data_IF_433167135634
#
_entry.id   IF_433167135634
#
_cell.length_a   1.000
_cell.length_b   1.000
_cell.length_c   1.000
_cell.angle_alpha   90.00
_cell.angle_beta   90.00
_cell.angle_gamma   90.00
#
_symmetry.space_group_name_H-M   'P 1'
#
loop_
_entity.id
_entity.type
_entity.pdbx_description
1 polymer ?
#
# COMPACT_ATOMS: atom_id res chain seq x y z
N UNK A 1 -26.18 9.22 -8.00
CA UNK A 1 -24.52 10.30 -7.98
C UNK A 1 -25.95 11.49 -8.87
N UNK A 2 -24.94 12.76 -8.94
CA UNK A 2 -25.28 13.96 -9.16
C UNK A 2 -23.84 14.57 -9.41
N UNK A 3 -24.19 15.65 -10.61
CA UNK A 3 -23.40 16.70 -11.00
C UNK A 3 -24.24 17.84 -11.13
N UNK A 4 -23.75 18.54 -9.59
CA UNK A 4 -24.61 19.47 -9.19
C UNK A 4 -25.58 19.38 -8.60
N UNK A 5 -26.81 19.45 -9.54
CA UNK A 5 -28.44 19.17 -9.30
C UNK A 5 -28.47 18.23 -10.25
N UNK A 6 -28.12 17.81 -11.15
CA UNK A 6 -28.48 17.26 -12.18
C UNK A 6 -28.25 15.70 -11.75
N UNK A 7 -29.54 14.54 -11.85
CA UNK A 7 -28.95 13.13 -11.58
C UNK A 7 -28.16 12.52 -12.96
N UNK A 8 -27.49 11.93 -12.54
CA UNK A 8 -26.52 10.95 -13.41
C UNK A 8 -26.92 9.66 -13.36
N UNK A 9 -27.15 9.14 -14.83
CA UNK A 9 -27.33 7.62 -14.84
C UNK A 9 -26.15 7.08 -14.53
N UNK A 10 -26.70 5.80 -13.65
CA UNK A 10 -25.49 4.80 -13.22
C UNK A 10 -25.69 3.47 -13.70
N UNK A 11 -25.03 2.42 -13.83
CA UNK A 11 -25.37 1.01 -13.73
C UNK A 11 -23.99 0.25 -12.98
N UNK A 12 -24.42 -0.77 -12.13
CA UNK A 12 -23.70 -1.75 -11.30
C UNK A 12 -23.49 -2.94 -12.21
N UNK A 13 -22.42 -3.02 -13.10
CA UNK A 13 -22.05 -4.66 -14.22
C UNK A 13 -21.40 -5.13 -12.94
N UNK A 14 -21.30 -5.24 -12.14
CA UNK A 14 -20.99 -6.31 -10.98
C UNK A 14 -20.35 -5.31 -9.23
N UNK A 15 -20.68 -6.02 -8.61
CA UNK A 15 -20.55 -5.69 -6.88
C UNK A 15 -20.03 -5.03 -6.82
N UNK A 16 -18.22 -4.67 -7.42
CA UNK A 16 -17.47 -3.73 -6.92
C UNK A 16 -17.16 -2.41 -7.84
N UNK A 17 -18.15 -2.51 -9.23
CA UNK A 17 -18.01 -1.62 -10.09
C UNK A 17 -19.39 -1.11 -10.14
N UNK A 18 -19.23 0.79 -9.85
CA UNK A 18 -19.81 1.63 -10.83
C UNK A 18 -19.91 2.48 -11.47
N UNK A 19 -20.66 2.30 -12.66
CA UNK A 19 -20.56 3.19 -13.89
C UNK A 19 -21.25 4.47 -13.76
N UNK A 20 -20.72 5.72 -14.28
CA UNK A 20 -21.32 6.78 -14.33
C UNK A 20 -21.38 7.20 -15.73
N UNK A 21 -22.58 6.66 -16.55
CA UNK A 21 -22.72 6.86 -18.05
C UNK A 21 -22.95 8.21 -18.26
N UNK A 22 -21.94 9.17 -18.36
CA UNK A 22 -21.63 10.58 -19.03
C UNK A 22 -20.01 10.67 -19.16
N UNK A 23 -19.92 10.49 -20.85
CA UNK A 23 -18.89 11.41 -21.36
C UNK A 23 -18.13 11.96 -20.93
N UNK A 24 -17.34 11.99 -20.85
CA UNK A 24 -16.45 13.57 -20.30
C UNK A 24 -15.30 14.26 -21.21
N UNK A 25 -15.27 15.30 -21.88
CA UNK A 25 -14.02 16.02 -22.77
C UNK A 25 -13.02 16.04 -21.74
N UNK A 26 -11.31 15.87 -22.15
CA UNK A 26 -10.51 15.75 -21.70
C UNK A 26 -10.04 17.01 -20.95
N UNK A 27 -9.53 17.15 -19.48
CA UNK A 27 -9.42 18.56 -19.16
C UNK A 27 -11.28 19.32 -18.71
N UNK A 28 -11.83 18.74 -18.95
CA UNK A 28 -12.92 18.90 -18.21
C UNK A 28 -12.79 18.80 -16.78
N UNK A 29 -13.51 19.84 -16.06
CA UNK A 29 -13.43 19.37 -14.67
C UNK A 29 -15.44 18.69 -14.29
N UNK A 30 -15.61 17.86 -13.71
CA UNK A 30 -16.60 17.07 -13.23
C UNK A 30 -16.56 16.74 -11.51
N UNK A 31 -17.62 16.98 -10.94
CA UNK A 31 -18.01 17.11 -9.70
C UNK A 31 -19.12 16.16 -9.23
N UNK A 32 -18.96 15.13 -8.88
CA UNK A 32 -20.02 14.25 -9.03
C UNK A 32 -19.77 14.03 -6.96
N UNK A 33 -21.26 13.99 -6.81
CA UNK A 33 -22.17 13.85 -5.26
C UNK A 33 -22.41 12.30 -5.02
N UNK A 34 -22.60 11.86 -3.96
CA UNK A 34 -23.20 10.53 -3.47
C UNK A 34 -23.27 10.74 -2.47
N UNK A 35 -24.41 10.13 -1.98
CA UNK A 35 -24.76 9.58 -0.63
C UNK A 35 -25.18 8.14 -0.54
N UNK A 36 -24.31 7.59 0.57
CA UNK A 36 -24.27 6.07 0.87
C UNK A 36 -24.14 5.80 2.22
N UNK A 37 -24.22 4.50 2.25
CA UNK A 37 -24.39 3.82 3.81
C UNK A 37 -23.28 2.50 3.64
N UNK A 38 -22.86 2.35 4.72
CA UNK A 38 -22.03 1.60 4.71
C UNK A 38 -22.52 0.59 5.80
N UNK A 39 -22.71 -1.02 5.88
CA UNK A 39 -23.04 -1.64 7.42
C UNK A 39 -21.52 -2.39 7.19
N UNK A 40 -20.89 -2.20 7.98
CA UNK A 40 -19.54 -2.77 8.73
C UNK A 40 -19.39 -4.78 8.83
N UNK A 41 -19.17 -5.25 7.96
CA UNK A 41 -18.92 -6.83 8.91
C UNK A 41 -18.88 -6.74 10.31
N UNK A 42 -19.81 -7.61 11.30
CA UNK A 42 -19.88 -8.30 12.02
C UNK A 42 -18.49 -9.30 12.47
N UNK A 43 -17.19 -8.58 12.41
CA UNK A 43 -15.97 -9.67 12.31
C UNK A 43 -14.85 -9.25 11.48
N UNK A 44 -13.92 -9.93 10.97
CA UNK A 44 -12.59 -10.01 10.25
C UNK A 44 -12.97 -9.60 9.20
N UNK A 45 -11.84 -8.80 8.39
CA UNK A 45 -12.22 -8.91 6.92
C UNK A 45 -10.79 -8.13 6.37
N UNK A 46 -10.54 -8.19 5.80
CA UNK A 46 -8.70 -7.50 5.30
C UNK A 46 -8.88 -6.24 5.43
N UNK A 47 -9.40 -5.26 4.50
CA UNK A 47 -9.74 -3.85 4.10
C UNK A 47 -10.69 -3.29 5.00
N UNK A 48 -11.38 -3.70 5.32
CA UNK A 48 -12.98 -3.67 6.35
C UNK A 48 -12.94 -4.15 7.56
N UNK A 49 -13.68 -4.32 8.50
CA UNK A 49 -13.64 -4.73 9.71
C UNK A 49 -14.07 -3.71 10.74
N UNK A 50 -15.52 -4.56 11.01
CA UNK A 50 -16.66 -3.94 12.28
C UNK A 50 -16.43 -4.77 13.81
N UNK A 51 -16.68 -3.63 14.82
CA UNK A 51 -17.07 -4.66 15.93
C UNK A 51 -15.85 -4.99 16.65
N UNK A 52 -16.01 -5.13 18.19
CA UNK A 52 -14.92 -5.29 19.40
C UNK A 52 -13.80 -4.18 19.57
N UNK A 53 -12.68 -3.99 19.70
CA UNK A 53 -11.83 -3.14 19.99
C UNK A 53 -11.73 -1.83 18.78
N UNK A 54 -11.81 -1.87 17.88
CA UNK A 54 -11.64 -1.36 16.63
C UNK A 54 -12.35 -1.29 15.64
N UNK A 55 -12.77 -0.63 14.96
CA UNK A 55 -12.66 -0.76 12.84
C UNK A 55 -11.79 -0.10 12.33
N UNK A 56 -11.79 -0.54 11.26
CA UNK A 56 -10.67 -0.49 9.93
C UNK A 56 -11.74 -0.15 9.03
N UNK A 57 -11.34 0.94 8.36
CA UNK A 57 -11.92 1.14 6.99
C UNK A 57 -11.00 2.07 5.85
N UNK A 58 -10.70 0.34 5.39
CA UNK A 58 -9.65 0.80 3.87
C UNK A 58 -10.54 0.44 2.62
N UNK A 59 -10.29 1.61 1.75
CA UNK A 59 -11.12 1.72 0.36
C UNK A 59 -12.23 1.39 0.39
N UNK A 60 -12.86 1.80 1.37
CA UNK A 60 -14.06 1.81 2.13
C UNK A 60 -15.50 2.78 1.58
N UNK A 61 -14.28 3.83 0.57
CA UNK A 61 -15.52 4.76 -0.49
C UNK A 61 -14.86 4.79 -1.73
N UNK A 62 -16.02 4.65 -3.12
CA UNK A 62 -15.55 4.50 -4.40
C UNK A 62 -14.51 4.97 -4.92
N UNK A 63 -13.77 4.60 -5.75
CA UNK A 63 -12.45 4.46 -6.07
C UNK A 63 -12.32 4.86 -7.50
N UNK A 64 -11.41 6.00 -7.78
CA UNK A 64 -11.62 6.28 -8.91
C UNK A 64 -10.79 4.72 -9.79
N UNK A 65 -11.43 3.56 -10.37
CA UNK A 65 -10.51 2.57 -11.22
C UNK A 65 -9.79 3.43 -12.07
N UNK A 66 -8.65 3.87 -11.99
CA UNK A 66 -8.36 4.22 -13.55
C UNK A 66 -6.31 4.28 -12.74
N UNK A 67 -5.88 3.86 -13.54
CA UNK A 67 -4.28 2.79 -14.01
C UNK A 67 -3.51 4.35 -14.53
N UNK A 68 -3.78 5.09 -15.00
CA UNK A 68 -3.60 6.07 -15.98
C UNK A 68 -3.29 5.90 -17.56
N UNK A 69 -3.45 4.46 -18.03
CA UNK A 69 -3.85 4.03 -19.46
C UNK A 69 -5.59 3.66 -19.47
N UNK A 70 -5.73 3.17 -18.95
CA UNK A 70 -7.12 1.86 -18.80
C UNK A 70 -7.67 2.35 -17.42
N UNK A 71 -8.91 1.78 -17.76
CA UNK A 71 -9.60 1.40 -16.89
C UNK A 71 -9.73 0.10 -15.55
N UNK A 72 -8.91 0.36 -14.36
CA UNK A 72 -8.51 -0.95 -13.48
C UNK A 72 -9.19 -1.42 -13.32
N UNK A 73 -10.12 -2.36 -13.85
CA UNK A 73 -11.23 -3.37 -13.39
C UNK A 73 -11.22 -4.72 -12.96
N UNK A 74 -9.75 -5.04 -12.89
CA UNK A 74 -9.29 -6.71 -12.46
C UNK A 74 -10.51 -7.20 -11.06
N UNK A 75 -10.56 -8.09 -10.72
CA UNK A 75 -11.89 -8.67 -9.79
C UNK A 75 -10.82 -8.43 -8.39
N UNK A 76 -11.94 -8.29 -7.59
CA UNK A 76 -10.46 -8.63 -5.94
C UNK A 76 -9.87 -9.60 -5.98
N UNK A 77 -8.87 -9.96 -5.31
CA UNK A 77 -7.93 -11.11 -5.23
C UNK A 77 -8.90 -12.13 -4.55
N UNK A 78 -8.43 -13.35 -4.47
CA UNK A 78 -9.13 -14.75 -3.48
C UNK A 78 -7.89 -14.44 -2.61
N UNK A 79 -7.01 -14.41 -2.62
CA UNK A 79 -5.95 -14.36 -1.70
C UNK A 79 -6.10 -13.59 -0.58
N UNK A 80 -6.11 -14.58 0.69
CA UNK A 80 -5.87 -13.61 1.63
C UNK A 80 -4.40 -12.77 2.49
N UNK A 81 -5.30 -11.53 2.17
CA UNK A 81 -4.38 -10.57 2.93
C UNK A 81 -3.38 -10.26 1.56
N UNK A 82 -3.73 -10.48 0.47
CA UNK A 82 -3.18 -9.73 -1.07
C UNK A 82 -3.66 -8.43 -1.67
N UNK A 83 -3.32 -7.77 -2.60
CA UNK A 83 -3.82 -6.21 -2.59
C UNK A 83 -3.93 -6.47 -4.39
N UNK A 84 -5.33 -6.14 -5.12
CA UNK A 84 -5.09 -5.97 -6.62
C UNK A 84 -5.70 -4.26 -7.17
N UNK A 85 -5.80 -3.14 -5.70
CA UNK A 85 -6.28 -2.19 -6.24
C UNK A 85 -5.19 -0.84 -6.96
N UNK A 86 -6.09 -0.18 -7.31
CA UNK A 86 -5.28 0.80 -8.18
C UNK A 86 -5.91 1.84 -8.50
N UNK A 87 -5.47 3.09 -7.69
CA UNK A 87 -5.79 3.91 -7.83
C UNK A 87 -4.74 5.06 -8.63
N UNK A 88 -5.36 6.54 -8.80
CA UNK A 88 -4.85 7.47 -8.87
C UNK A 88 -4.57 8.47 -7.67
N UNK A 89 -3.57 9.34 -7.80
CA UNK A 89 -3.26 10.36 -6.76
C UNK A 89 -4.12 11.05 -6.88
N UNK A 90 -4.67 11.45 -5.58
CA UNK A 90 -6.04 12.51 -5.20
C UNK A 90 -5.40 13.62 -3.84
N UNK A 91 -6.49 14.14 -3.73
CA UNK A 91 -6.71 15.21 -2.35
C UNK A 91 -7.88 14.58 -1.53
N UNK A 92 -7.51 14.56 -0.33
CA UNK A 92 -8.76 14.21 0.31
C UNK A 92 -8.92 15.10 1.58
N UNK A 93 -9.93 16.00 1.69
CA UNK A 93 -10.44 17.03 2.51
C UNK A 93 -11.83 16.49 3.85
N UNK A 94 -11.22 15.50 4.47
CA UNK A 94 -12.08 14.76 5.01
C UNK A 94 -12.55 15.19 6.67
N UNK A 95 -14.15 15.34 6.75
CA UNK A 95 -14.90 15.25 7.66
C UNK A 95 -15.68 14.32 8.47
N UNK A 96 -14.80 14.13 9.33
CA UNK A 96 -15.65 12.91 10.62
C UNK A 96 -16.08 13.30 11.71
N UNK A 97 -17.09 12.93 11.26
CA UNK A 97 -18.32 12.84 12.88
C UNK A 97 -18.41 11.72 13.37
N UNK A 98 -18.03 11.53 14.47
CA UNK A 98 -18.49 10.24 16.02
C UNK A 98 -19.20 10.79 17.03
N UNK A 99 -19.83 9.95 17.50
CA UNK A 99 -21.29 10.21 18.56
C UNK A 99 -20.38 9.56 19.51
N UNK A 100 -18.97 8.94 19.97
CA UNK A 100 -18.52 8.68 20.93
C UNK A 100 -16.85 9.49 21.24
N UNK A 101 -16.79 10.57 22.16
CA UNK A 101 -15.76 11.10 22.54
C UNK A 101 -14.84 9.73 22.93
N UNK A 102 -14.85 9.02 22.85
CA UNK A 102 -14.37 8.04 23.60
C UNK A 102 -13.67 6.81 22.89
N UNK A 103 -13.67 7.08 22.05
CA UNK A 103 -13.04 6.48 20.62
C UNK A 103 -12.12 7.34 19.67
N UNK A 104 -10.87 6.90 19.21
CA UNK A 104 -9.58 7.42 18.68
C UNK A 104 -9.82 7.37 17.51
N UNK A 105 -10.22 7.93 16.70
CA UNK A 105 -9.86 8.22 15.12
C UNK A 105 -8.65 8.54 14.90
N UNK A 106 -7.59 7.52 13.89
CA UNK A 106 -6.30 7.25 13.41
C UNK A 106 -6.86 7.53 11.97
N UNK A 107 -6.45 8.13 11.01
CA UNK A 107 -6.70 8.60 9.48
C UNK A 107 -5.11 8.73 8.75
N UNK A 108 -5.31 8.48 7.39
CA UNK A 108 -4.32 9.12 6.60
C UNK A 108 -4.61 10.61 6.73
N UNK A 109 -3.11 11.16 6.51
CA UNK A 109 -3.17 12.48 6.14
C UNK A 109 -2.27 13.02 7.79
N UNK A 110 -2.57 14.41 7.88
CA UNK A 110 -3.00 15.39 8.67
C UNK A 110 -4.18 15.54 9.83
N UNK A 111 -4.50 16.27 11.19
CA UNK A 111 -5.58 16.33 11.47
C UNK A 111 -5.21 17.71 11.67
N UNK A 112 -6.19 18.23 10.89
CA UNK A 112 -6.37 20.29 10.58
C UNK A 112 -7.08 20.78 11.71
N UNK A 113 -7.89 19.96 11.88
CA UNK A 113 -8.63 20.21 12.98
C UNK A 113 -9.61 19.05 13.89
N UNK A 114 -10.32 19.65 14.86
CA UNK A 114 -11.52 18.41 15.58
C UNK A 114 -12.53 17.69 14.29
N UNK A 115 -12.24 16.52 14.33
CA UNK A 115 -12.66 15.79 13.35
C UNK A 115 -12.72 16.49 11.70
N UNK A 116 -11.16 16.93 11.23
CA UNK A 116 -11.10 17.19 10.00
C UNK A 116 -9.44 16.72 9.33
N UNK A 117 -9.48 16.26 8.37
CA UNK A 117 -8.55 15.28 8.02
C UNK A 117 -7.70 16.28 7.05
N UNK A 118 -6.91 16.39 6.56
CA UNK A 118 -6.19 16.51 4.72
C UNK A 118 -5.07 15.58 4.19
N UNK A 119 -5.05 14.86 3.70
CA UNK A 119 -4.17 14.18 2.91
C UNK A 119 -4.04 14.68 1.75
N UNK A 120 -2.84 15.08 1.18
CA UNK A 120 -2.27 15.40 -0.25
C UNK A 120 -1.62 14.60 -1.04
N UNK A 121 -2.13 14.46 -2.22
CA UNK A 121 -1.13 13.90 -3.25
C UNK A 121 -0.80 12.29 -2.35
N UNK A 122 -2.10 11.56 -2.48
CA UNK A 122 -2.35 9.98 -1.98
C UNK A 122 -3.28 9.38 -2.83
N UNK A 123 -3.24 7.85 -2.70
CA UNK A 123 -3.51 6.68 -3.61
C UNK A 123 -5.23 6.64 -3.40
N UNK A 124 -5.16 6.62 -1.56
CA UNK A 124 -6.48 6.41 -0.88
C UNK A 124 -6.18 6.83 0.06
N UNK A 125 -7.27 6.78 0.92
CA UNK A 125 -7.41 7.42 1.99
C UNK A 125 -8.34 6.39 3.42
N UNK A 126 -7.40 5.85 4.38
CA UNK A 126 -7.92 5.16 5.32
C UNK A 126 -8.04 5.20 6.86
N UNK A 127 -9.20 4.94 7.65
CA UNK A 127 -8.77 5.87 8.91
C UNK A 127 -9.62 3.98 9.72
N UNK A 128 -8.75 4.65 11.07
CA UNK A 128 -9.14 3.37 12.13
C UNK A 128 -10.11 4.28 13.37
N UNK A 129 -10.69 3.37 14.13
CA UNK A 129 -11.58 4.45 14.96
C UNK A 129 -11.50 3.00 15.63
N UNK A 130 -11.21 3.32 17.26
CA UNK A 130 -11.39 2.41 18.61
C UNK A 130 -10.52 2.79 19.64
N UNK A 131 -10.04 1.87 20.47
CA UNK A 131 -9.62 2.11 21.80
C UNK A 131 -8.11 1.62 21.37
N UNK A 132 -6.91 2.23 21.70
CA UNK A 132 -5.57 2.06 21.08
C UNK A 132 -4.61 2.50 22.39
N UNK A 133 -3.52 2.06 22.30
CA UNK A 133 -2.70 2.24 23.19
C UNK A 133 -1.41 3.09 21.96
N UNK A 134 -1.75 4.12 22.59
CA UNK A 134 -0.93 5.41 21.86
C UNK A 134 0.61 5.77 22.02
N UNK A 135 1.21 5.54 21.29
CA UNK A 135 2.69 6.60 21.33
C UNK A 135 3.25 7.59 20.30
N UNK A 136 4.20 8.54 20.01
CA UNK A 136 4.21 9.11 19.20
C UNK A 136 5.74 9.87 19.31
N UNK A 137 6.61 10.19 18.11
CA UNK A 137 7.70 10.84 17.90
C UNK A 137 7.84 10.70 16.98
N UNK A 138 9.21 11.26 16.61
CA UNK A 138 9.38 11.68 15.05
C UNK A 138 10.46 11.29 14.55
N UNK A 139 10.37 10.99 12.82
CA UNK A 139 11.54 10.35 11.96
C UNK A 139 12.49 11.85 11.62
N UNK A 140 13.66 11.65 11.70
CA UNK A 140 14.56 12.85 11.57
C UNK A 140 14.92 12.78 10.18
N UNK A 141 14.35 13.03 9.54
CA UNK A 141 14.58 12.77 7.77
C UNK A 141 14.91 14.45 7.30
N UNK A 142 15.08 15.00 6.11
CA UNK A 142 15.42 16.30 5.80
C UNK A 142 14.04 17.43 6.42
N UNK A 143 12.88 16.95 5.78
CA UNK A 143 11.34 17.46 6.29
C UNK A 143 10.91 16.07 7.74
N UNK A 144 11.26 17.26 9.08
CA UNK A 144 10.59 16.08 10.33
C UNK A 144 9.04 15.31 10.04
N UNK A 145 9.05 14.04 10.09
CA UNK A 145 7.67 13.87 10.15
C UNK A 145 6.84 13.13 11.35
N UNK A 146 5.96 13.66 11.32
CA UNK A 146 5.15 12.96 12.57
C UNK A 146 4.79 11.82 12.91
N UNK A 147 5.59 10.93 13.28
CA UNK A 147 4.89 9.42 13.83
C UNK A 147 3.90 9.20 14.92
N UNK A 148 3.23 8.71 14.46
CA UNK A 148 1.92 7.83 15.38
C UNK A 148 1.56 6.81 15.47
N UNK A 149 1.70 5.96 16.53
CA UNK A 149 1.34 4.41 17.10
C UNK A 149 0.52 4.20 17.23
N UNK A 150 -0.62 3.46 17.31
CA UNK A 150 -1.86 3.20 17.62
C UNK A 150 -1.94 1.33 17.87
N UNK A 151 -1.85 0.60 19.11
CA UNK A 151 -2.43 -0.83 19.55
C UNK A 151 -3.71 -0.85 19.92
N UNK A 152 -4.15 -1.80 19.37
CA UNK A 152 -5.05 -2.54 20.08
C UNK A 152 -4.60 -2.86 22.05
N UNK A 153 -5.20 -2.93 22.68
CA UNK A 153 -5.44 -3.35 23.84
C UNK A 153 -5.23 -4.88 24.34
N UNK A 154 -4.90 -5.87 23.19
CA UNK A 154 -5.58 -6.98 23.60
C UNK A 154 -4.24 -8.01 23.76
N UNK A 155 -4.58 -9.30 24.58
CA UNK A 155 -3.41 -10.17 25.42
C UNK A 155 -2.49 -10.68 24.04
N UNK A 156 -0.89 -10.75 24.14
CA UNK A 156 -0.58 -10.73 22.42
C UNK A 156 0.22 -10.03 22.14
N UNK A 157 -0.79 -8.49 22.18
CA UNK A 157 -0.16 -7.42 21.92
C UNK A 157 1.72 -7.25 21.96
N UNK A 158 2.39 -6.71 20.78
CA UNK A 158 3.41 -6.05 21.22
C UNK A 158 3.40 -4.63 21.58
N UNK A 159 4.57 -4.52 22.55
CA UNK A 159 4.39 -2.95 22.64
C UNK A 159 4.39 -2.36 21.54
N UNK A 160 3.48 -0.95 21.87
CA UNK A 160 3.17 0.14 20.66
C UNK A 160 4.58 0.97 20.67
N UNK A 161 5.54 0.60 21.16
CA UNK A 161 7.08 1.54 21.52
C UNK A 161 8.25 0.80 20.65
N UNK A 162 7.61 -0.23 20.41
CA UNK A 162 8.37 -1.17 19.50
C UNK A 162 7.77 -1.18 17.74
N UNK A 163 6.70 -1.17 17.21
CA UNK A 163 6.33 -0.25 16.28
C UNK A 163 6.64 0.79 16.02
N UNK A 164 6.86 1.87 16.81
CA UNK A 164 7.18 3.19 16.75
C UNK A 164 8.86 3.02 16.82
N UNK A 165 9.81 2.54 17.33
CA UNK A 165 11.20 2.62 16.85
C UNK A 165 11.30 1.55 15.25
N UNK A 166 10.48 0.85 15.21
CA UNK A 166 10.77 0.42 13.60
C UNK A 166 10.23 0.94 12.17
N UNK A 167 9.27 1.94 13.05
CA UNK A 167 8.63 3.04 11.76
C UNK A 167 9.78 4.27 11.76
N UNK A 168 10.42 4.75 12.91
CA UNK A 168 10.88 5.78 12.89
C UNK A 168 12.51 5.64 11.86
N UNK A 169 13.22 4.29 12.43
CA UNK A 169 14.30 3.71 11.78
C UNK A 169 14.13 3.18 9.71
N UNK A 170 12.85 2.83 9.77
CA UNK A 170 12.05 2.73 8.49
C UNK A 170 12.28 3.99 7.74
N UNK A 171 11.63 4.74 8.43
CA UNK A 171 11.39 6.17 7.41
C UNK A 171 13.04 7.23 7.15
N UNK A 172 13.39 6.70 7.87
CA UNK A 172 15.06 7.43 8.03
C UNK A 172 15.53 6.60 7.26
N UNK A 173 15.87 5.26 7.18
CA UNK A 173 16.60 5.27 5.83
C UNK A 173 16.13 4.82 4.87
N UNK A 174 14.32 4.98 4.59
CA UNK A 174 14.50 4.41 3.23
C UNK A 174 13.98 5.98 2.53
N UNK A 175 14.44 7.17 3.54
CA UNK A 175 14.48 8.74 2.94
C UNK A 175 15.76 8.96 2.59
N UNK A 176 17.08 8.07 3.46
CA UNK A 176 18.44 8.33 2.90
C UNK A 176 18.70 7.46 1.28
N UNK A 177 17.67 6.19 0.87
CA UNK A 177 17.88 5.66 0.12
C UNK A 177 17.69 6.25 -1.20
N UNK A 178 16.28 6.33 -1.16
CA UNK A 178 15.35 6.88 -2.07
C UNK A 178 15.17 7.94 -2.91
N UNK A 179 14.70 8.96 -1.40
CA UNK A 179 14.59 10.26 -1.49
C UNK A 179 13.61 10.63 -0.47
N UNK A 180 13.49 11.99 -0.32
CA UNK A 180 12.45 12.14 1.13
C UNK A 180 11.42 11.70 1.02
N UNK A 181 11.19 11.44 2.19
CA UNK A 181 9.60 10.83 2.65
C UNK A 181 8.25 11.85 2.71
N UNK A 182 7.22 12.30 1.55
CA UNK A 182 6.68 13.64 1.03
C UNK A 182 5.57 13.88 1.91
N UNK A 183 5.11 13.25 2.95
CA UNK A 183 4.06 13.44 3.38
C UNK A 183 5.11 14.00 4.69
N UNK A 184 4.15 14.77 6.10
CA UNK A 184 4.58 15.36 7.05
C UNK A 184 3.91 14.52 8.60
N UNK A 185 3.21 13.40 8.24
CA UNK A 185 2.86 12.47 9.10
C UNK A 185 2.75 10.95 8.18
N UNK A 186 2.85 9.99 9.42
CA UNK A 186 3.28 9.05 9.01
C UNK A 186 2.55 7.96 10.36
N UNK A 187 1.29 7.22 10.37
CA UNK A 187 0.65 6.13 10.89
C UNK A 187 1.28 4.52 11.10
N UNK A 188 1.10 4.11 12.44
CA UNK A 188 0.96 3.09 11.95
C UNK A 188 0.02 2.33 13.15
N UNK A 189 -0.73 1.65 12.84
CA UNK A 189 -2.08 1.18 13.47
C UNK A 189 -2.33 -0.38 13.33
N UNK A 190 -1.52 -1.13 14.86
CA UNK A 190 -1.53 -2.83 15.65
C UNK A 190 -2.91 -3.30 15.58
N UNK A 191 -3.57 -4.14 14.51
CA UNK A 191 -5.27 -4.44 15.19
C UNK A 191 -4.96 -6.34 15.13
N UNK A 192 -5.96 -6.79 16.27
CA UNK A 192 -5.67 -8.01 16.80
C UNK A 192 -6.48 -9.36 15.59
N UNK A 193 -7.20 -8.49 14.70
CA UNK A 193 -7.54 -9.53 14.08
C UNK A 193 -7.22 -9.64 12.80
N UNK A 194 -5.58 -8.93 12.45
CA UNK A 194 -4.72 -9.05 11.53
C UNK A 194 -3.66 -10.14 12.23
N UNK A 195 -4.08 -11.56 11.43
CA UNK A 195 -3.13 -12.94 12.08
C UNK A 195 -2.36 -13.18 10.35
N UNK A 196 -1.06 -13.83 10.82
CA UNK A 196 -0.67 -14.76 10.04
C UNK A 196 0.65 -14.13 9.42
N UNK A 197 1.34 -15.18 7.93
CA UNK A 197 2.01 -15.00 7.36
C UNK A 197 2.27 -14.05 6.58
N UNK A 198 0.76 -13.58 6.74
CA UNK A 198 0.32 -12.22 5.34
C UNK A 198 0.19 -10.85 5.79
N UNK A 199 0.94 -10.34 5.54
CA UNK A 199 0.87 -8.38 5.63
C UNK A 199 0.39 -7.71 6.27
N UNK A 200 0.48 -6.61 7.01
CA UNK A 200 -0.25 -5.43 7.23
C UNK A 200 -0.86 -4.92 5.86
N UNK A 201 -1.05 -3.66 6.08
CA UNK A 201 -1.84 -3.07 4.89
C UNK A 201 -1.09 -1.61 4.61
N UNK A 202 -0.84 -1.28 3.51
CA UNK A 202 -0.05 -0.27 3.12
C UNK A 202 -0.56 1.00 2.73
N UNK A 203 -1.98 1.62 3.11
CA UNK A 203 -2.26 2.56 2.91
C UNK A 203 -1.47 4.08 2.86
N UNK A 204 -1.17 4.66 2.23
CA UNK A 204 -0.42 6.14 2.12
C UNK A 204 -0.71 6.66 3.51
N UNK A 205 0.31 6.91 4.45
CA UNK A 205 0.24 7.37 5.51
C UNK A 205 -0.04 7.16 6.94
N UNK A 206 -0.77 5.57 6.54
CA UNK A 206 -1.52 5.08 7.75
C UNK A 206 -0.89 3.52 7.01
N UNK A 207 -0.30 3.06 8.14
CA UNK A 207 -0.37 1.52 7.47
C UNK A 207 -1.08 0.35 8.69
N UNK A 208 -1.68 -0.56 8.62
CA UNK A 208 -1.92 -1.38 9.38
C UNK A 208 -1.51 -3.01 9.68
N UNK A 209 -1.20 -3.75 10.89
CA UNK A 209 0.06 -4.40 11.27
C UNK A 209 -0.84 -5.55 11.95
N UNK A 210 -0.36 -6.52 11.90
CA UNK A 210 -0.69 -7.26 12.98
C UNK A 210 -0.27 -7.31 14.14
N UNK A 211 -1.20 -6.90 15.39
CA UNK A 211 -0.63 -5.99 17.09
C UNK A 211 0.40 -7.40 17.66
N UNK A 212 0.66 -8.57 17.08
CA UNK A 212 1.45 -9.38 17.38
C UNK A 212 3.23 -9.89 16.31
N UNK A 213 3.13 -9.09 15.45
CA UNK A 213 3.81 -8.90 14.57
C UNK A 213 4.43 -7.23 14.14
N UNK A 214 5.45 -7.57 13.60
CA UNK A 214 6.45 -6.17 13.64
C UNK A 214 6.55 -6.32 12.40
N UNK A 215 6.07 -6.39 11.52
CA UNK A 215 6.42 -5.90 9.85
C UNK A 215 6.51 -5.00 9.54
N UNK A 216 6.58 -3.58 10.19
CA UNK A 216 6.48 -2.19 10.02
C UNK A 216 7.39 -1.97 9.16
N UNK A 217 8.87 -2.31 8.72
CA UNK A 217 9.91 -1.98 7.82
C UNK A 217 9.34 -2.70 6.44
N UNK A 218 8.25 -3.49 6.24
CA UNK A 218 7.77 -3.75 4.42
C UNK A 218 6.40 -3.18 4.12
N UNK A 219 5.83 -2.66 5.56
CA UNK A 219 4.48 -1.69 5.18
C UNK A 219 5.00 -0.30 4.94
N UNK A 220 6.25 0.42 5.74
CA UNK A 220 6.45 1.56 5.65
C UNK A 220 7.76 1.64 4.37
N UNK A 221 8.39 0.73 3.56
CA UNK A 221 8.81 0.14 2.58
C UNK A 221 7.50 1.02 1.41
N UNK A 222 6.25 0.44 1.32
CA UNK A 222 5.08 0.57 0.54
C UNK A 222 5.17 2.58 0.16
N UNK A 223 5.48 3.22 1.45
CA UNK A 223 5.30 4.62 0.94
C UNK A 223 6.31 5.06 -0.07
N UNK A 224 7.26 4.66 -0.48
CA UNK A 224 8.12 4.44 -1.53
C UNK A 224 7.40 4.01 -2.76
N UNK A 225 7.40 2.63 -2.80
CA UNK A 225 6.64 1.27 -3.82
C UNK A 225 5.15 0.89 -3.53
N UNK A 226 4.47 2.10 -4.05
CA UNK A 226 3.05 2.05 -3.85
C UNK A 226 2.55 3.45 -3.81
N UNK A 227 2.51 3.70 -2.66
CA UNK A 227 2.12 5.49 -2.00
C UNK A 227 2.54 6.43 -3.20
N UNK A 228 3.73 6.57 -3.07
CA UNK A 228 4.92 7.67 -4.43
C UNK A 228 4.63 7.37 -5.26
N UNK A 229 5.47 5.92 -5.80
CA UNK A 229 5.39 5.63 -7.08
C UNK A 229 4.26 4.10 -6.67
N UNK A 230 3.19 4.32 -7.71
CA UNK A 230 2.28 2.87 -7.89
C UNK A 230 2.30 2.41 -8.95
N UNK A 231 1.70 0.95 -8.63
CA UNK A 231 1.67 0.04 -10.07
C UNK A 231 0.01 0.10 -10.22
N UNK A 232 -0.06 -1.21 -11.24
CA UNK A 232 -1.37 -1.99 -11.53
C UNK A 232 -1.14 -2.84 -10.34
N UNK A 233 -1.35 -3.23 -8.99
CA UNK A 233 -1.59 -4.42 -8.10
C UNK A 233 -1.78 -5.83 -8.33
N UNK A 234 -3.18 -5.04 -9.01
CA UNK A 234 -3.76 -6.62 -9.93
C UNK A 234 -2.95 -6.92 -11.38
N UNK A 235 -2.26 -6.41 -11.63
CA UNK A 235 -1.53 -6.76 -13.29
C UNK A 235 -0.12 -7.40 -12.81
N UNK A 236 0.31 -6.44 -11.84
CA UNK A 236 2.19 -6.57 -11.65
C UNK A 236 2.25 -6.12 -10.09
N UNK A 237 2.02 -7.20 -9.27
CA UNK A 237 1.88 -7.00 -7.77
C UNK A 237 3.67 -7.28 -7.47
N UNK A 238 4.50 -7.89 -8.44
CA UNK A 238 5.76 -7.88 -7.97
C UNK A 238 6.73 -6.30 -8.00
N UNK A 239 5.75 -5.27 -8.51
CA UNK A 239 6.68 -4.37 -7.84
C UNK A 239 6.40 -3.25 -7.10
N UNK A 240 5.48 -3.50 -6.17
CA UNK A 240 5.08 -3.20 -4.94
C UNK A 240 5.44 -3.75 -3.86
N UNK A 241 5.15 -5.48 -4.17
CA UNK A 241 5.33 -6.10 -3.22
C UNK A 241 7.03 -6.20 -2.88
N UNK A 242 7.48 -6.91 -4.29
CA UNK A 242 9.02 -7.15 -4.53
C UNK A 242 9.91 -6.20 -4.61
N UNK A 243 9.09 -5.08 -4.67
CA UNK A 243 10.43 -3.79 -4.20
C UNK A 243 10.18 -3.46 -2.96
N UNK A 244 9.17 -3.14 -1.71
CA UNK A 244 8.87 -3.30 -0.48
C UNK A 244 9.98 -4.41 0.35
N UNK A 245 9.89 -5.54 -0.03
CA UNK A 245 10.41 -7.05 0.65
C UNK A 245 12.17 -6.92 0.13
N UNK A 246 12.53 -5.54 -0.98
CA UNK A 246 14.09 -5.78 -1.55
C UNK A 246 14.30 -4.57 0.24
N UNK A 247 12.92 -3.76 -0.19
CA UNK A 247 13.58 -2.27 0.68
C UNK A 247 13.44 -2.99 2.19
N UNK A 248 12.63 -3.50 2.51
CA UNK A 248 12.80 -4.02 3.90
C UNK A 248 14.24 -4.50 4.67
N UNK A 249 14.44 -5.32 3.60
CA UNK A 249 15.54 -6.03 4.03
C UNK A 249 17.42 -5.18 4.63
N UNK A 250 16.69 -3.75 4.01
CA UNK A 250 17.69 -2.85 4.61
C UNK A 250 18.06 -2.11 6.08
N UNK A 251 16.41 -2.50 6.98
CA UNK A 251 16.78 -2.49 8.02
C UNK A 251 16.65 -4.09 8.69
N UNK A 252 16.17 -5.27 8.09
CA UNK A 252 16.30 -6.61 8.70
C UNK A 252 17.11 -6.86 8.31
N UNK A 253 18.24 -6.80 7.59
CA UNK A 253 19.15 -8.06 7.10
C UNK A 253 18.91 -8.36 6.08
N UNK A 254 18.00 -9.24 5.77
CA UNK A 254 17.16 -9.63 4.93
C UNK A 254 15.90 -9.74 4.75
N UNK A 255 14.70 -10.29 3.93
CA UNK A 255 13.44 -10.85 4.02
C UNK A 255 13.04 -12.28 4.65
N UNK A 256 12.17 -11.66 4.67
CA UNK A 256 11.61 -13.21 5.51
C UNK A 256 11.55 -14.54 4.74
N UNK A 257 12.37 -15.60 4.78
CA UNK A 257 11.73 -17.04 4.25
C UNK A 257 13.41 -16.54 3.37
N UNK A 258 14.60 -15.87 3.51
CA UNK A 258 15.55 -15.74 2.68
C UNK A 258 16.02 -17.19 2.07
N UNK A 259 16.32 -17.95 3.17
CA UNK A 259 16.97 -19.53 2.43
C UNK A 259 15.52 -20.69 1.82
N UNK A 260 14.63 -20.19 1.68
CA UNK A 260 13.40 -21.37 0.99
C UNK A 260 13.30 -21.26 -0.05
N UNK A 261 13.19 -22.56 -0.71
CA UNK A 261 13.29 -22.95 -2.13
C UNK A 261 11.70 -22.38 -2.58
N UNK A 262 12.04 -21.78 -3.85
CA UNK A 262 10.56 -21.52 -4.75
C UNK A 262 10.25 -22.85 -5.19
N UNK A 263 8.79 -23.44 -5.12
CA UNK A 263 8.04 -24.17 -5.63
C UNK A 263 7.77 -23.95 -7.23
N UNK A 264 8.65 -25.15 -7.91
CA UNK A 264 8.68 -25.26 -9.59
C UNK A 264 7.23 -24.56 -9.67
N UNK A 265 6.26 -24.55 -9.49
CA UNK A 265 4.94 -24.49 -10.47
C UNK A 265 5.07 -22.42 -10.15
N UNK A 266 5.07 -22.14 -9.31
CA UNK A 266 5.87 -20.49 -9.34
C UNK A 266 7.09 -20.25 -9.79
N UNK A 267 7.89 -20.86 -9.49
CA UNK A 267 9.09 -19.96 -10.26
C UNK A 267 9.40 -19.49 -11.47
N UNK A 268 10.33 -18.42 -11.60
CA UNK A 268 10.48 -17.35 -12.54
C UNK A 268 9.27 -16.82 -12.91
N UNK A 269 8.17 -16.46 -12.39
CA UNK A 269 6.83 -16.30 -12.57
C UNK A 269 6.74 -14.37 -12.05
N UNK A 270 7.67 -13.86 -11.42
CA UNK A 270 7.43 -12.98 -11.15
C UNK A 270 6.55 -11.72 -11.61
N UNK A 271 6.38 -11.67 -12.78
CA UNK A 271 5.61 -11.28 -13.83
C UNK A 271 4.07 -11.58 -14.28
N UNK A 272 3.52 -12.74 -13.09
CA UNK A 272 2.48 -12.60 -13.80
C UNK A 272 1.15 -12.11 -12.94
N UNK A 273 0.42 -11.71 -12.99
CA UNK A 273 -0.83 -10.99 -12.52
C UNK A 273 -1.73 -11.82 -11.06
N UNK A 274 -2.21 -11.00 -10.79
CA UNK A 274 -3.10 -11.64 -9.43
C UNK A 274 -3.93 -12.47 -9.57
N UNK A 275 -4.47 -12.82 -10.99
CA UNK A 275 -5.56 -13.64 -11.50
C UNK A 275 -4.45 -14.97 -11.69
N UNK A 276 -3.55 -15.44 -11.56
CA UNK A 276 -2.56 -16.18 -12.02
C UNK A 276 -2.38 -16.78 -10.14
N UNK A 277 -1.78 -16.13 -9.34
CA UNK A 277 -1.58 -15.83 -7.94
C UNK A 277 -2.52 -16.26 -7.04
N UNK A 278 -3.64 -16.31 -7.66
CA UNK A 278 -5.41 -16.69 -7.05
C UNK A 278 -5.65 -17.95 -7.50
N UNK A 279 -4.56 -18.94 -8.09
CA UNK A 279 -4.80 -20.80 -7.89
C UNK A 279 -3.91 -20.96 -6.99
N UNK A 280 -3.02 -20.22 -6.14
CA UNK A 280 -2.05 -21.07 -5.05
C UNK A 280 -2.64 -20.33 -3.86
N UNK A 281 -1.87 -21.06 -2.61
CA UNK A 281 -1.63 -20.49 -1.09
C UNK A 281 -0.87 -19.22 -1.53
N UNK A 282 -1.28 -18.36 0.07
CA UNK A 282 -0.50 -16.92 0.49
C UNK A 282 1.21 -17.64 0.14
N UNK A 283 1.45 -18.59 0.67
CA UNK A 283 3.03 -18.91 0.90
C UNK A 283 3.69 -18.88 -0.54
N UNK A 284 3.19 -19.54 -1.53
CA UNK A 284 3.74 -19.65 -2.76
C UNK A 284 3.38 -18.48 -3.49
N UNK A 285 2.43 -17.46 -3.26
CA UNK A 285 2.05 -15.94 -3.65
C UNK A 285 3.52 -15.31 -3.04
N UNK A 286 3.80 -15.37 -2.09
CA UNK A 286 4.94 -15.12 -1.44
C UNK A 286 6.12 -15.15 -1.46
N UNK A 287 6.23 -16.32 -1.69
CA UNK A 287 7.78 -16.93 -2.40
C UNK A 287 7.90 -16.57 -4.13
N UNK A 288 6.84 -16.93 -4.83
CA UNK A 288 6.90 -16.45 -6.09
C UNK A 288 6.95 -15.20 -6.31
N UNK A 289 6.01 -13.62 -5.55
CA UNK A 289 6.38 -12.15 -6.09
C UNK A 289 7.27 -11.52 -5.31
N UNK A 290 7.61 -12.05 -4.20
CA UNK A 290 8.31 -10.82 -3.12
C UNK A 290 9.41 -11.55 -3.14
N UNK A 291 10.02 -12.41 -2.39
CA UNK A 291 11.33 -13.34 -2.35
C UNK A 291 11.57 -13.83 -3.38
N UNK A 292 11.05 -14.21 -4.89
CA UNK A 292 11.72 -14.35 -5.85
C UNK A 292 12.13 -12.66 -6.69
N UNK A 293 11.36 -11.91 -6.52
CA UNK A 293 11.69 -10.27 -7.02
C UNK A 293 13.05 -9.93 -5.81
N UNK A 294 13.09 -10.14 -4.87
CA UNK A 294 14.18 -9.96 -4.31
C UNK A 294 15.55 -10.33 -4.89
N UNK A 295 15.20 -11.60 -5.38
CA UNK A 295 16.70 -12.61 -5.36
C UNK A 295 16.84 -11.82 -6.85
N UNK A 296 15.79 -12.09 -7.86
CA UNK A 296 16.01 -11.21 -9.35
C UNK A 296 17.03 -9.83 -9.11
N UNK A 297 16.65 -8.78 -8.03
CA UNK A 297 17.33 -7.73 -7.76
C UNK A 297 19.33 -7.95 -7.51
N UNK A 298 18.56 -8.76 -6.87
CA UNK A 298 20.16 -9.50 -6.55
C UNK A 298 21.09 -10.20 -7.27
N UNK A 299 20.37 -10.80 -8.39
CA UNK A 299 21.38 -11.18 -9.40
C UNK A 299 21.81 -10.07 -10.82
N UNK A 300 21.23 -8.73 -10.33
CA UNK A 300 21.91 -7.69 -11.57
C UNK A 300 23.29 -7.39 -10.76
N UNK A 301 23.35 -6.92 -9.22
CA UNK A 301 25.05 -6.44 -8.79
C UNK A 301 24.74 -6.43 -7.34
N UNK A 302 25.58 -5.33 -6.91
CA UNK A 302 26.03 -4.79 -5.45
C UNK A 302 24.34 -4.04 -5.46
N UNK A 303 23.98 -4.62 -3.88
CA UNK A 303 22.76 -3.63 -3.10
C UNK A 303 23.23 -2.37 -3.32
N UNK A 304 24.20 -1.22 -3.49
CA UNK A 304 24.10 0.14 -3.50
C UNK A 304 24.32 0.64 -4.62
N UNK A 305 24.62 -0.35 -5.66
CA UNK A 305 23.79 0.32 -7.15
C UNK A 305 22.73 0.27 -7.54
N UNK A 306 21.68 -1.17 -6.74
CA UNK A 306 20.54 -1.07 -6.83
C UNK A 306 19.37 -0.44 -6.27
N UNK A 307 19.94 -0.04 -5.23
CA UNK A 307 19.34 1.37 -4.29
C UNK A 307 19.77 2.66 -4.93
N UNK A 308 20.91 2.56 -5.96
CA UNK A 308 20.67 3.71 -7.03
C UNK A 308 19.52 3.94 -7.82
N UNK A 309 19.63 2.89 -8.37
CA UNK A 309 18.86 2.91 -9.67
C UNK A 309 17.18 2.81 -8.81
N UNK A 310 17.08 2.05 -7.94
CA UNK A 310 15.39 2.15 -7.42
C UNK A 310 15.46 3.66 -6.79
N UNK A 311 16.67 4.61 -6.13
CA UNK A 311 16.58 6.15 -6.03
C UNK A 311 16.05 6.64 -7.41
N UNK A 312 16.31 6.47 -8.62
CA UNK A 312 15.95 6.97 -9.57
C UNK A 312 14.85 6.19 -10.08
N UNK A 313 15.05 5.35 -10.42
CA UNK A 313 12.97 5.11 -10.62
C UNK A 313 12.04 5.74 -9.59
N UNK A 314 12.44 5.61 -8.53
CA UNK A 314 11.23 6.69 -7.29
C UNK A 314 11.37 8.06 -7.89
N UNK A 315 12.63 8.90 -8.00
CA UNK A 315 12.58 10.42 -8.60
C UNK A 315 11.93 10.41 -9.95
N UNK A 316 11.90 9.60 -10.81
CA UNK A 316 10.97 9.87 -12.33
C UNK A 316 10.15 9.66 -12.07
N UNK A 317 9.57 8.71 -11.12
CA UNK A 317 7.68 8.20 -11.29
C UNK A 317 7.01 8.78 -10.25
N UNK A 318 7.77 9.51 -9.34
CA UNK A 318 7.04 9.85 -8.07
C UNK A 318 5.21 10.40 -8.61
N UNK A 319 4.07 9.97 -7.82
CA UNK A 319 2.88 10.33 -7.89
C UNK A 319 2.61 9.29 -9.00
N UNK A 320 3.10 9.02 -9.96
CA UNK A 320 2.49 8.10 -11.08
C UNK A 320 2.43 6.75 -10.95
N UNK A 321 1.50 6.09 -11.87
CA UNK A 321 1.19 4.91 -11.75
C UNK A 321 1.90 4.05 -12.68
N UNK A 322 3.16 3.45 -12.61
CA UNK A 322 4.00 2.83 -13.61
C UNK A 322 3.75 1.28 -13.81
N UNK A 323 4.59 0.96 -15.60
CA UNK A 323 4.41 -0.16 -15.52
C UNK A 323 5.59 -1.04 -15.53
N UNK A 324 5.98 -2.36 -15.68
CA UNK A 324 7.05 -2.77 -15.19
C UNK A 324 8.36 -2.26 -15.96
N UNK A 325 8.12 -1.24 -17.40
CA UNK A 325 9.06 -0.85 -18.34
C UNK A 325 9.69 0.07 -17.65
N UNK A 326 9.08 0.94 -16.63
CA UNK A 326 9.50 2.08 -16.17
C UNK A 326 10.44 1.68 -14.71
N UNK A 327 10.49 1.03 -14.13
CA UNK A 327 11.52 0.14 -13.52
C UNK A 327 12.40 -0.60 -14.45
N UNK A 328 12.16 -1.05 -15.31
CA UNK A 328 13.52 -1.61 -16.55
C UNK A 328 14.74 -0.22 -16.71
N UNK A 329 14.02 0.48 -16.97
CA UNK A 329 14.89 1.53 -17.84
C UNK A 329 15.07 2.59 -16.56
N UNK A 330 14.68 2.38 -15.26
CA UNK A 330 15.88 3.16 -14.70
C UNK A 330 17.18 1.56 -13.90
N UNK A 331 16.23 0.62 -13.93
CA UNK A 331 17.81 -0.19 -13.86
C UNK A 331 18.86 -0.45 -14.97
N UNK A 332 18.79 -0.33 -15.99
CA UNK A 332 19.66 -0.47 -17.64
C UNK A 332 20.44 0.91 -17.45
N UNK A 333 19.85 2.19 -16.33
CA UNK A 333 20.95 2.96 -16.17
C UNK A 333 22.50 2.51 -15.73
N UNK A 334 21.91 1.47 -15.02
CA UNK A 334 23.51 1.07 -14.05
C UNK A 334 23.39 -0.16 -14.68
N UNK A 335 23.02 -1.31 -15.09
CA UNK A 335 23.18 -2.28 -15.02
C UNK A 335 22.67 -3.04 -16.84
N UNK A 336 23.17 -2.57 -17.54
CA UNK A 336 22.85 -3.06 -18.94
C UNK A 336 22.35 -4.12 -19.75
N UNK A 337 22.26 -5.07 -18.76
CA UNK A 337 21.57 -6.54 -18.72
C UNK A 337 20.93 -6.91 -18.16
N UNK A 338 20.15 -5.89 -17.20
CA UNK A 338 18.94 -6.16 -16.26
C UNK A 338 17.57 -6.67 -16.74
N UNK A 339 17.53 -6.50 -18.09
CA UNK A 339 16.05 -7.42 -19.10
C UNK A 339 16.47 -8.27 -19.26
N UNK A 340 17.86 -8.83 -19.73
CA UNK A 340 17.85 -10.46 -19.57
C UNK A 340 17.79 -10.97 -18.31
N UNK A 341 18.53 -10.18 -17.38
CA UNK A 341 18.51 -11.04 -15.61
C UNK A 341 16.92 -11.03 -15.16
N UNK A 342 16.23 -9.90 -15.57
CA UNK A 342 15.37 -10.01 -14.88
C UNK A 342 14.16 -11.11 -15.49
N UNK A 343 14.45 -10.87 -17.16
CA UNK A 343 13.10 -11.91 -17.87
C UNK A 343 13.48 -13.85 -17.27
N UNK A 344 14.55 -13.93 -17.03
CA UNK A 344 15.14 -14.99 -16.11
C UNK A 344 14.74 -15.27 -14.72
N UNK A 345 13.48 -14.64 -14.57
CA UNK A 345 12.86 -14.92 -13.33
C UNK A 345 11.26 -14.22 -14.08
N UNK A 346 10.66 -14.38 -14.86
CA UNK A 346 9.57 -14.31 -16.03
C UNK A 346 9.03 -13.00 -15.47
N UNK A 347 9.86 -11.77 -15.52
CA UNK A 347 9.27 -10.36 -16.06
C UNK A 347 8.89 -10.06 -16.96
N UNK A 348 8.02 -9.20 -17.17
CA UNK A 348 7.57 -8.80 -18.73
C UNK A 348 7.40 -7.25 -18.80
N UNK A 349 7.99 -6.93 -19.76
CA UNK A 349 8.32 -4.77 -20.38
C UNK A 349 7.48 -5.05 -21.25
#
# INVERSE_FOLDING_TARGET
MREGTRPLPVSHPNPTTLVISRPVPAGEQVVVSMNWRLLLPHGTGLRMKGGGYSVRLGSFFPLLAWDGNAWALDPPTKLPSAEAWTTPIADFDVRITQQSARLRVLASGQQVGVGKWRAQAVRDFTLALGRFKLVRGTAHVPAPVGVTVAVEPVPGAKSARVFLRRAIVSLERYSALYGPYPWHTYTVVGMADLTGLTGGLEYPTLVYQPAASENVPHETAHQWFYSLVGNDQARDPWLDEGLATWTEAAVNGAPPFTDATIPPEVANKIGEPMSFWDQFDPRRYFLGAYLQTYRALLSLGPRPQVDCALRLYAVRNAYRIVQPRDLLDALQTFFPDAEQKLKAYGARF
#
